data_IF_273822923727
#
_entry.id   IF_273822923727
#
_cell.length_a   1.000
_cell.length_b   1.000
_cell.length_c   1.000
_cell.angle_alpha   90.00
_cell.angle_beta   90.00
_cell.angle_gamma   90.00
#
_symmetry.space_group_name_H-M   'P 1'
#
loop_
_entity.id
_entity.type
_entity.pdbx_description
1 polymer ?
#
# COMPACT_ATOMS: atom_id res chain seq x y z
N UNK A 1 -4.21 -5.56 -15.28
CA UNK A 1 -5.14 -5.48 -14.22
C UNK A 1 -4.98 -3.92 -13.96
N UNK A 2 -5.84 -3.49 -13.49
CA UNK A 2 -6.05 -1.93 -13.46
C UNK A 2 -5.66 -1.68 -11.81
N UNK A 3 -4.61 -1.06 -11.82
CA UNK A 3 -3.45 -0.17 -10.89
C UNK A 3 -4.44 1.00 -10.68
N UNK A 4 -4.98 1.69 -9.31
CA UNK A 4 -5.48 2.95 -8.69
C UNK A 4 -4.53 3.84 -8.16
N UNK A 5 -4.38 5.20 -8.02
CA UNK A 5 -3.96 5.82 -7.70
C UNK A 5 -4.38 6.15 -5.92
N UNK A 6 -3.86 6.41 -5.31
CA UNK A 6 -4.03 6.94 -4.09
C UNK A 6 -3.63 8.07 -3.40
N UNK A 7 -4.08 9.24 -2.90
CA UNK A 7 -3.49 10.54 -2.80
C UNK A 7 -3.22 10.39 -1.33
N UNK A 8 -2.20 10.62 -0.91
CA UNK A 8 -1.46 10.79 0.42
C UNK A 8 -0.70 12.58 0.75
N UNK A 9 -1.53 12.53 1.36
CA UNK A 9 -0.65 14.25 1.53
C UNK A 9 -0.92 14.96 0.63
N UNK A 10 -0.12 15.30 -0.29
CA UNK A 10 0.07 16.11 -1.50
C UNK A 10 0.96 15.48 -2.58
N UNK A 11 1.27 14.11 -2.75
CA UNK A 11 1.57 13.23 -3.08
C UNK A 11 0.45 11.88 -3.98
N UNK A 12 0.75 11.71 -5.21
CA UNK A 12 -0.30 9.86 -5.61
C UNK A 12 0.92 8.93 -5.63
N UNK A 13 0.08 8.14 -5.09
CA UNK A 13 0.79 6.76 -5.12
C UNK A 13 0.19 6.12 -6.02
N UNK A 14 1.02 5.20 -6.99
CA UNK A 14 0.74 4.12 -7.87
C UNK A 14 0.21 2.55 -6.90
N UNK A 15 -0.76 2.07 -6.80
CA UNK A 15 -0.77 1.25 -6.20
C UNK A 15 -1.38 -0.05 -7.01
N UNK A 16 -0.60 -1.23 -7.16
CA UNK A 16 -0.53 -2.24 -8.08
C UNK A 16 -1.37 -3.09 -6.78
N UNK A 17 -2.76 -3.67 -7.38
CA UNK A 17 -3.30 -4.96 -6.47
C UNK A 17 -2.83 -6.50 -7.29
N UNK A 18 -2.19 -7.20 -6.92
CA UNK A 18 -1.48 -8.56 -7.12
C UNK A 18 -2.04 -9.79 -5.92
N UNK A 19 -2.26 -10.63 -6.50
CA UNK A 19 -2.66 -11.89 -5.83
C UNK A 19 -1.72 -12.95 -5.38
N UNK A 20 -1.27 -13.33 -4.28
CA UNK A 20 -0.40 -14.10 -4.04
C UNK A 20 -0.45 -15.04 -3.26
N UNK A 21 -0.81 -16.47 -3.39
CA UNK A 21 -0.70 -17.51 -2.79
C UNK A 21 -2.24 -17.36 -2.05
N UNK A 22 -2.91 -17.05 -2.99
CA UNK A 22 -4.80 -16.77 -2.45
C UNK A 22 -5.13 -15.62 -1.58
N UNK A 23 -3.71 -14.71 -0.91
CA UNK A 23 -4.03 -13.36 -0.43
C UNK A 23 -3.90 -12.24 -1.65
N UNK A 24 -4.66 -10.90 -1.46
CA UNK A 24 -4.51 -9.82 -2.07
C UNK A 24 -3.36 -9.26 -1.43
N UNK A 25 -2.51 -8.71 -2.34
CA UNK A 25 -1.36 -7.89 -1.42
C UNK A 25 -1.64 -6.72 -2.31
N UNK A 26 -0.57 -5.84 -2.02
CA UNK A 26 -0.79 -4.29 -3.02
C UNK A 26 0.93 -3.72 -2.98
N UNK A 27 1.31 -3.59 -4.07
CA UNK A 27 2.55 -2.67 -4.41
C UNK A 27 2.68 -1.33 -4.66
N UNK A 28 3.82 -0.82 -4.15
CA UNK A 28 3.60 0.53 -4.62
C UNK A 28 5.33 1.17 -4.39
N UNK A 29 5.23 2.46 -5.20
CA UNK A 29 6.69 2.50 -4.71
C UNK A 29 6.19 3.69 -4.23
N UNK A 30 7.18 4.23 -2.88
CA UNK A 30 7.75 4.92 -2.05
C UNK A 30 9.01 5.59 -2.18
N UNK A 31 9.52 6.74 -2.34
CA UNK A 31 10.89 7.27 -2.98
C UNK A 31 11.46 6.32 -3.19
N UNK A 32 10.73 5.56 -3.97
CA UNK A 32 11.80 4.86 -5.20
C UNK A 32 12.03 3.39 -4.60
N UNK A 33 11.80 3.27 -3.76
CA UNK A 33 11.66 2.05 -3.14
C UNK A 33 10.28 1.25 -3.02
N UNK A 34 10.16 0.01 -3.61
CA UNK A 34 8.90 -1.02 -3.72
C UNK A 34 8.71 -1.45 -2.30
N UNK A 35 7.23 -0.80 -2.18
CA UNK A 35 6.85 -1.34 -0.68
C UNK A 35 5.71 -2.09 -0.99
N UNK A 36 5.38 -3.47 -0.16
CA UNK A 36 4.76 -4.43 -0.45
C UNK A 36 3.57 -3.96 0.99
N UNK A 37 2.18 -4.31 0.66
CA UNK A 37 1.10 -4.53 2.07
C UNK A 37 0.08 -5.37 1.76
N UNK A 38 0.04 -5.28 2.75
CA UNK A 38 -0.67 -7.05 3.00
C UNK A 38 -2.14 -6.75 4.15
N UNK A 39 -3.09 -7.35 3.84
CA UNK A 39 -4.19 -7.49 4.75
C UNK A 39 -3.86 -8.24 6.01
N UNK A 40 -3.69 -7.41 7.07
CA UNK A 40 -3.35 -8.58 8.73
C UNK A 40 -4.46 -7.98 9.25
N UNK A 41 -4.65 -9.18 10.49
CA UNK A 41 -5.73 -9.01 11.39
C UNK A 41 -6.13 -7.37 11.92
N UNK A 42 -5.57 -6.61 11.66
CA UNK A 42 -5.76 -4.90 12.14
C UNK A 42 -6.28 -3.90 11.47
N UNK A 43 -6.05 -4.55 9.67
CA UNK A 43 -6.04 -4.13 8.59
C UNK A 43 -5.41 -4.15 7.89
N UNK A 44 -4.65 -3.09 6.45
CA UNK A 44 -4.10 -3.35 5.69
C UNK A 44 -2.98 -2.97 6.59
N UNK A 45 -1.56 -3.04 6.49
CA UNK A 45 0.14 -2.93 6.58
C UNK A 45 1.00 -3.06 5.70
N UNK A 46 2.09 -2.19 5.65
CA UNK A 46 3.26 -2.82 5.10
C UNK A 46 4.08 -3.89 5.40
N UNK A 47 4.63 -4.23 5.12
CA UNK A 47 5.13 -5.93 5.00
C UNK A 47 6.70 -5.58 4.90
N UNK A 48 7.52 -5.61 6.09
CA UNK A 48 9.24 -5.70 6.15
C UNK A 48 9.54 -4.26 4.88
N UNK A 49 8.98 -2.88 5.77
CA UNK A 49 9.04 -1.65 4.26
C UNK A 49 10.85 -1.33 4.90
N UNK A 50 11.64 -0.71 3.18
CA UNK A 50 12.57 -0.20 3.36
C UNK A 50 12.52 0.94 4.46
N UNK A 51 13.82 1.68 4.72
CA UNK A 51 14.02 3.11 5.35
C UNK A 51 12.99 3.89 4.78
N UNK A 52 11.85 3.76 4.79
CA UNK A 52 10.18 4.60 4.67
C UNK A 52 9.68 5.19 6.05
N UNK A 53 9.21 6.84 5.78
CA UNK A 53 8.45 7.07 7.14
C UNK A 53 7.28 6.06 7.52
N UNK A 54 6.93 5.21 8.86
CA UNK A 54 6.28 4.85 8.94
C UNK A 54 4.77 5.11 8.96
N UNK A 55 4.60 6.26 9.81
CA UNK A 55 3.90 7.25 9.59
C UNK A 55 3.08 7.35 8.08
N UNK A 56 3.84 7.67 7.19
CA UNK A 56 3.35 7.88 5.39
C UNK A 56 2.68 6.60 5.28
N UNK A 57 3.25 5.29 5.26
CA UNK A 57 3.37 4.25 5.33
C UNK A 57 2.11 3.80 6.14
N UNK A 58 1.56 4.20 6.68
CA UNK A 58 0.29 4.00 7.91
C UNK A 58 -0.97 4.87 6.86
N UNK A 59 -0.42 5.86 6.47
CA UNK A 59 -1.81 6.91 5.60
C UNK A 59 -1.31 6.24 4.45
N UNK A 60 -1.41 5.62 3.69
CA UNK A 60 -0.99 5.07 2.36
C UNK A 60 -1.96 3.39 2.49
N UNK A 61 -1.71 2.58 3.33
CA UNK A 61 -2.20 1.36 3.92
C UNK A 61 -3.72 2.15 4.36
N UNK A 62 -4.18 3.59 5.02
CA UNK A 62 -5.67 3.58 5.16
C UNK A 62 -6.23 4.18 4.21
N UNK A 63 -5.66 4.21 3.18
CA UNK A 63 -6.12 5.20 1.63
C UNK A 63 -6.59 3.73 1.21
N UNK A 64 -5.37 2.89 0.85
CA UNK A 64 -5.89 1.70 -0.08
C UNK A 64 -7.01 0.75 0.43
N UNK A 65 -6.97 0.93 1.85
CA UNK A 65 -8.06 0.13 2.71
C UNK A 65 -9.47 0.70 2.38
N UNK A 66 -9.17 2.01 2.09
CA UNK A 66 -10.45 2.99 2.16
C UNK A 66 -11.15 2.68 0.91
N UNK A 67 -10.40 2.55 -0.11
CA UNK A 67 -10.56 2.19 -1.55
C UNK A 67 -11.15 0.77 -1.83
N UNK A 68 -11.19 -0.30 -1.06
CA UNK A 68 -11.38 -1.76 -0.59
C UNK A 68 -13.28 -1.65 -0.30
N UNK A 69 -12.87 -0.60 0.44
CA UNK A 69 -14.64 -0.85 1.18
C UNK A 69 -15.99 -0.15 0.26
#
# INVERSE_FOLDING_TARGET
>A
MDYFEVKVRDVNYLVNPMIEADNLLFTTEVNGYEVLFATTGDGLQAIDPPDVDQELLAEIASEIDSYMM
#
